data_IF_270626678518
#
_entry.id   IF_270626678518
#
_cell.length_a   1.000
_cell.length_b   1.000
_cell.length_c   1.000
_cell.angle_alpha   90.00
_cell.angle_beta   90.00
_cell.angle_gamma   90.00
#
_symmetry.space_group_name_H-M   'P 1'
#
loop_
_entity.id
_entity.type
_entity.pdbx_description
1 polymer ?
#
# COMPACT_ATOMS: atom_id res chain seq x y z
N UNK A 1 35.96 -7.05 36.60
CA UNK A 1 35.86 -6.47 35.32
C UNK A 1 36.27 -5.32 34.93
N UNK A 2 37.50 -4.56 34.45
CA UNK A 2 37.14 -3.00 34.42
C UNK A 2 36.43 -2.60 33.33
N UNK A 3 36.11 -1.14 32.95
CA UNK A 3 35.47 -0.64 31.85
C UNK A 3 36.40 -0.55 30.57
N UNK A 4 37.73 -0.31 31.19
CA UNK A 4 38.89 -0.27 30.42
C UNK A 4 38.79 -1.81 29.53
N UNK A 5 38.15 -3.28 29.76
CA UNK A 5 38.47 -4.34 29.60
C UNK A 5 37.11 -5.02 28.83
N UNK A 6 35.99 -4.02 29.37
CA UNK A 6 34.97 -4.41 28.46
C UNK A 6 34.92 -3.93 27.32
N UNK A 7 35.16 -2.34 27.22
CA UNK A 7 35.40 -1.73 25.79
C UNK A 7 36.23 -2.45 25.04
N UNK A 8 37.40 -3.27 25.55
CA UNK A 8 38.89 -3.61 24.64
C UNK A 8 37.69 -4.77 23.76
N UNK A 9 37.20 -5.83 24.90
CA UNK A 9 36.53 -6.72 24.19
C UNK A 9 35.43 -6.81 23.29
N UNK A 10 34.27 -5.80 23.57
CA UNK A 10 33.91 -5.04 22.58
C UNK A 10 34.30 -4.81 20.97
N UNK A 11 35.30 -3.77 21.38
CA UNK A 11 36.16 -3.49 20.28
C UNK A 11 36.61 -4.84 19.48
N UNK A 12 37.35 -5.86 20.00
CA UNK A 12 37.44 -7.19 19.55
C UNK A 12 36.30 -7.84 18.66
N UNK A 13 35.40 -7.90 19.87
CA UNK A 13 34.15 -8.69 19.09
C UNK A 13 33.29 -8.02 17.56
N UNK A 14 33.59 -6.20 17.49
CA UNK A 14 33.65 -5.60 16.21
C UNK A 14 34.05 -6.28 14.80
N UNK A 15 35.93 -6.03 15.30
CA UNK A 15 36.82 -6.13 14.34
C UNK A 15 36.12 -7.64 14.11
N UNK A 16 36.49 -8.62 14.89
CA UNK A 16 36.30 -10.18 14.12
C UNK A 16 34.85 -10.74 13.73
N UNK A 17 33.77 -9.72 14.06
CA UNK A 17 32.38 -9.73 13.12
C UNK A 17 32.59 -8.90 11.57
N UNK A 18 33.35 -7.82 11.78
CA UNK A 18 33.40 -7.55 10.99
C UNK A 18 34.40 -8.26 9.52
N UNK A 19 35.14 -8.83 9.91
CA UNK A 19 35.97 -9.69 9.77
C UNK A 19 35.13 -11.32 8.99
N UNK A 20 34.64 -12.12 9.83
CA UNK A 20 34.03 -12.83 9.09
C UNK A 20 32.60 -12.41 8.20
N UNK A 21 32.34 -11.29 8.53
CA UNK A 21 31.15 -10.82 7.70
C UNK A 21 31.86 -10.78 5.89
N UNK A 22 32.85 -10.28 6.25
CA UNK A 22 33.96 -9.88 4.98
C UNK A 22 33.91 -11.27 4.09
N UNK A 23 34.97 -12.01 4.89
CA UNK A 23 35.66 -13.43 4.67
C UNK A 23 33.95 -14.40 3.80
N UNK A 24 32.82 -13.96 5.00
CA UNK A 24 31.99 -14.44 4.27
C UNK A 24 30.89 -14.51 3.42
N UNK A 25 30.93 -12.98 2.93
CA UNK A 25 30.71 -12.24 1.78
C UNK A 25 31.61 -12.58 0.80
N UNK A 26 32.71 -12.46 0.99
CA UNK A 26 33.96 -12.56 0.18
C UNK A 26 33.90 -14.50 -0.86
N UNK A 27 33.63 -15.27 0.22
CA UNK A 27 33.79 -16.81 0.22
C UNK A 27 32.09 -16.90 -0.78
N UNK A 28 31.22 -16.55 -0.66
CA UNK A 28 29.95 -16.82 -1.61
C UNK A 28 29.92 -16.15 -2.97
N UNK A 29 30.92 -14.96 -3.05
CA UNK A 29 31.18 -14.29 -4.44
C UNK A 29 32.70 -14.94 -4.64
N UNK A 30 33.09 -15.48 -4.35
CA UNK A 30 34.99 -15.72 -4.40
C UNK A 30 34.48 -16.72 -5.81
N UNK A 31 33.76 -17.42 -5.97
CA UNK A 31 33.56 -18.56 -7.15
C UNK A 31 33.13 -18.36 -8.26
N UNK A 32 32.86 -16.91 -8.58
CA UNK A 32 32.19 -15.88 -9.75
C UNK A 32 32.93 -15.21 -9.44
N UNK A 33 33.98 -14.51 -8.88
CA UNK A 33 35.23 -13.78 -9.16
C UNK A 33 36.40 -14.61 -9.57
N UNK A 34 36.20 -15.52 -9.09
CA UNK A 34 37.43 -16.67 -9.60
C UNK A 34 37.36 -17.20 -10.97
N UNK A 35 36.38 -17.82 -11.26
CA UNK A 35 35.67 -17.77 -12.63
C UNK A 35 35.88 -16.62 -13.90
N UNK A 36 35.60 -15.14 -13.11
CA UNK A 36 35.77 -14.26 -13.97
C UNK A 36 37.04 -13.92 -14.08
N UNK A 37 37.83 -14.04 -13.20
CA UNK A 37 39.08 -13.77 -13.18
C UNK A 37 40.05 -14.54 -14.12
N UNK A 38 39.64 -15.82 -14.27
CA UNK A 38 40.21 -16.55 -15.17
C UNK A 38 39.57 -16.25 -16.65
N UNK A 39 38.36 -16.17 -17.11
CA UNK A 39 38.16 -15.90 -17.81
C UNK A 39 38.20 -14.45 -18.58
N UNK A 40 38.03 -13.37 -18.39
CA UNK A 40 38.88 -12.21 -18.52
C UNK A 40 40.24 -11.51 -18.27
N UNK A 41 40.66 -12.61 -18.16
CA UNK A 41 42.90 -12.61 -17.97
C UNK A 41 42.64 -11.20 -17.11
N UNK A 42 41.95 -10.86 -16.09
CA UNK A 42 42.27 -9.51 -15.17
C UNK A 42 43.67 -9.77 -14.15
N UNK A 43 44.30 -9.16 -14.96
CA UNK A 43 46.38 -9.31 -14.03
C UNK A 43 46.40 -8.37 -12.60
N UNK A 44 45.05 -7.27 -12.97
CA UNK A 44 45.88 -6.36 -12.35
C UNK A 44 44.49 -6.18 -11.03
N UNK A 45 45.28 -6.11 -9.65
CA UNK A 45 44.16 -5.70 -8.47
C UNK A 45 43.79 -4.74 -8.20
N UNK A 46 43.67 -3.66 -9.47
CA UNK A 46 43.28 -2.58 -9.06
C UNK A 46 41.77 -2.85 -9.57
N UNK A 47 41.63 -3.53 -10.38
CA UNK A 47 40.15 -4.16 -11.15
C UNK A 47 39.65 -4.97 -10.28
N UNK A 48 40.01 -5.65 -9.50
CA UNK A 48 39.46 -6.29 -8.99
C UNK A 48 39.33 -5.92 -7.57
N UNK A 49 39.64 -4.48 -6.85
CA UNK A 49 38.67 -3.92 -6.00
C UNK A 49 37.67 -2.88 -6.68
N UNK A 50 37.87 -2.51 -7.93
CA UNK A 50 36.86 -1.97 -8.55
C UNK A 50 35.58 -2.62 -8.51
N UNK A 51 35.74 -3.89 -9.11
CA UNK A 51 34.48 -4.71 -9.26
C UNK A 51 34.31 -5.05 -7.58
N UNK A 52 34.59 -5.11 -6.67
CA UNK A 52 33.84 -5.21 -5.41
C UNK A 52 33.58 -4.14 -5.17
N UNK A 53 34.47 -2.62 -4.96
CA UNK A 53 33.37 -1.66 -4.82
C UNK A 53 32.00 -1.30 -6.03
N UNK A 54 32.27 -1.44 -7.32
CA UNK A 54 31.26 -1.16 -7.32
C UNK A 54 30.03 -2.16 -7.68
N UNK A 55 30.47 -3.53 -7.24
CA UNK A 55 29.60 -4.72 -7.07
C UNK A 55 29.07 -4.44 -5.72
N UNK A 56 29.37 -3.78 -4.78
CA UNK A 56 29.19 -4.00 -3.16
C UNK A 56 27.90 -2.79 -3.52
N UNK A 57 28.51 -1.36 -4.07
CA UNK A 57 27.83 -0.65 -4.43
C UNK A 57 26.61 -0.64 -4.85
N UNK A 58 26.40 -1.34 -6.46
CA UNK A 58 25.10 -1.99 -7.03
C UNK A 58 24.28 -2.55 -6.13
N UNK A 59 24.92 -3.58 -5.02
CA UNK A 59 24.06 -4.73 -4.40
C UNK A 59 23.83 -3.58 -3.09
N UNK A 60 24.05 -3.22 -2.56
CA UNK A 60 23.55 -1.88 -1.75
C UNK A 60 22.12 -1.51 -2.19
N UNK A 61 22.43 -0.60 -3.79
CA UNK A 61 21.37 0.21 -4.28
C UNK A 61 20.15 -0.29 -4.53
N UNK A 62 20.73 -2.17 -5.25
CA UNK A 62 19.22 -2.71 -5.17
C UNK A 62 18.61 -3.72 -3.94
N UNK A 63 19.42 -3.88 -2.88
CA UNK A 63 19.25 -3.71 -1.86
C UNK A 63 18.02 -2.71 -0.85
N UNK A 64 18.52 -1.63 -1.32
CA UNK A 64 17.88 -0.31 -0.61
C UNK A 64 16.40 -0.52 -1.02
N UNK A 65 16.84 -0.40 -3.18
CA UNK A 65 15.48 -0.23 -3.53
C UNK A 65 14.41 -1.06 -3.24
N UNK A 66 15.02 -2.25 -3.21
CA UNK A 66 14.03 -4.05 -2.94
C UNK A 66 13.17 -3.70 -1.32
N UNK A 67 14.09 -3.11 -0.53
CA UNK A 67 13.32 -2.71 0.92
C UNK A 67 12.31 -1.54 1.05
N UNK A 68 12.59 -0.84 -0.09
CA UNK A 68 11.88 0.77 -0.05
C UNK A 68 10.92 0.06 -0.84
N UNK A 69 10.61 -0.60 -1.85
CA UNK A 69 9.58 -1.22 -2.63
C UNK A 69 8.92 -2.10 -1.82
N UNK A 70 9.56 -2.60 -1.30
CA UNK A 70 8.52 -3.80 0.16
C UNK A 70 7.88 -2.93 0.99
N UNK A 71 8.52 -2.07 1.62
CA UNK A 71 7.69 -1.19 2.47
C UNK A 71 6.95 -0.19 1.75
N UNK A 72 6.76 0.46 0.46
CA UNK A 72 5.62 0.93 -0.17
C UNK A 72 4.56 -0.12 -0.15
N UNK A 73 5.01 -1.33 -0.71
CA UNK A 73 3.57 -2.29 -1.32
C UNK A 73 2.89 -2.86 0.08
N UNK A 74 3.71 -2.99 1.50
CA UNK A 74 3.08 -2.67 2.30
C UNK A 74 2.08 -1.61 3.15
N UNK A 75 2.33 -0.45 2.63
CA UNK A 75 1.47 0.28 2.91
C UNK A 75 0.46 0.65 2.31
N UNK A 76 0.27 0.07 0.61
CA UNK A 76 -0.50 -0.01 -0.34
C UNK A 76 -1.77 -0.88 0.25
N UNK A 77 -1.08 -2.09 0.68
CA UNK A 77 -1.93 -3.06 0.66
C UNK A 77 -2.43 -2.95 2.27
N UNK A 78 -2.29 -2.01 2.87
CA UNK A 78 -2.57 -1.67 4.59
C UNK A 78 -3.97 -0.31 4.19
N UNK A 79 -3.10 0.57 2.96
CA UNK A 79 -4.42 1.38 2.33
C UNK A 79 -5.61 0.92 1.97
N UNK A 80 -5.23 0.16 0.68
CA UNK A 80 -6.56 -0.66 0.49
C UNK A 80 -7.57 -1.45 1.53
N UNK A 81 -6.86 -2.12 2.25
CA UNK A 81 -7.78 -2.52 3.17
C UNK A 81 -8.50 -2.02 4.21
N UNK A 82 -7.77 -0.92 4.35
CA UNK A 82 -8.59 0.54 5.02
C UNK A 82 -9.41 1.01 4.35
N UNK A 83 -9.48 0.91 2.98
CA UNK A 83 -10.63 1.51 2.30
C UNK A 83 -11.73 0.13 2.28
N UNK A 84 -11.47 -0.76 2.24
CA UNK A 84 -12.07 -2.13 1.92
C UNK A 84 -13.25 -1.96 3.51
N UNK A 85 -12.40 -1.55 4.49
CA UNK A 85 -13.20 -1.56 5.77
C UNK A 85 -14.19 -0.32 5.79
N UNK A 86 -13.40 0.86 5.50
CA UNK A 86 -14.72 1.84 5.40
C UNK A 86 -15.09 1.89 4.48
N UNK A 87 -15.69 0.67 3.35
CA UNK A 87 -16.62 0.50 1.98
C UNK A 87 -17.60 0.00 2.21
N UNK A 88 -17.04 -0.73 4.12
CA UNK A 88 -18.45 -1.74 4.28
C UNK A 88 -19.00 -1.16 5.37
N UNK A 89 -18.65 -0.37 5.63
CA UNK A 89 -18.91 0.78 7.18
C UNK A 89 -19.97 1.80 6.52
N UNK A 90 -19.65 2.21 5.00
CA UNK A 90 -20.47 2.80 4.63
C UNK A 90 -21.63 2.03 3.89
N UNK A 91 -21.72 1.06 3.27
CA UNK A 91 -22.49 -0.03 2.61
C UNK A 91 -23.51 -0.04 3.86
N UNK A 92 -23.13 -0.60 4.92
CA UNK A 92 -24.23 -0.70 6.14
C UNK A 92 -24.78 0.36 6.41
N UNK A 93 -23.94 1.10 6.84
CA UNK A 93 -24.64 3.03 6.88
C UNK A 93 -25.58 3.39 5.55
N UNK A 94 -25.78 2.75 4.13
CA UNK A 94 -26.76 3.43 3.37
C UNK A 94 -27.61 2.37 3.54
N UNK A 95 -27.10 0.89 3.84
CA UNK A 95 -28.96 0.25 3.75
C UNK A 95 -29.55 0.71 5.06
N UNK A 96 -29.01 0.72 5.86
CA UNK A 96 -29.69 0.67 7.45
C UNK A 96 -30.47 2.10 7.28
N UNK A 97 -30.28 3.34 6.26
CA UNK A 97 -30.44 4.53 5.99
C UNK A 97 -31.68 4.28 5.37
N UNK A 98 -31.69 3.23 3.98
CA UNK A 98 -32.83 2.82 2.70
C UNK A 98 -33.72 2.17 3.90
N UNK A 99 -33.23 1.02 4.85
CA UNK A 99 -34.47 0.29 5.02
C UNK A 99 -34.98 1.38 5.93
N UNK A 100 -34.83 1.92 6.89
CA UNK A 100 -35.40 3.19 7.61
C UNK A 100 -36.31 4.39 6.97
N UNK A 101 -35.50 4.58 6.05
CA UNK A 101 -36.65 5.64 5.16
C UNK A 101 -37.99 4.63 4.39
N UNK A 102 -37.46 3.52 4.09
CA UNK A 102 -38.76 2.73 3.35
C UNK A 102 -39.71 2.77 4.29
N UNK A 103 -39.16 2.09 5.83
CA UNK A 103 -40.56 1.76 6.68
C UNK A 103 -40.96 2.54 7.20
N UNK A 104 -40.84 4.43 6.82
CA UNK A 104 -41.22 5.56 8.10
C UNK A 104 -41.41 5.20 9.35
N UNK A 105 -40.35 4.86 9.47
CA UNK A 105 -40.00 5.20 10.77
C UNK A 105 -39.02 6.56 11.39
N UNK A 106 -39.69 6.90 12.90
CA UNK A 106 -39.25 8.16 13.22
C UNK A 106 -37.86 8.18 13.49
N UNK A 107 -37.00 6.88 13.55
CA UNK A 107 -35.43 6.98 13.77
C UNK A 107 -34.73 8.21 13.10
N UNK A 108 -33.81 8.38 13.55
CA UNK A 108 -32.34 9.32 13.64
C UNK A 108 -31.62 9.05 12.37
N UNK A 109 -32.65 9.37 10.97
CA UNK A 109 -32.32 9.38 10.00
C UNK A 109 -30.25 10.40 9.36
N UNK A 110 -30.76 11.26 10.39
CA UNK A 110 -29.76 12.53 10.39
C UNK A 110 -28.32 12.08 11.20
N UNK A 111 -28.34 10.73 11.76
CA UNK A 111 -27.21 10.05 12.65
C UNK A 111 -26.64 9.45 11.42
N UNK A 112 -27.64 8.35 10.67
CA UNK A 112 -26.83 7.63 9.21
C UNK A 112 -26.32 8.18 8.18
N UNK A 113 -27.01 9.36 7.67
CA UNK A 113 -26.26 10.66 6.97
C UNK A 113 -25.08 11.19 7.19
N UNK A 114 -25.01 11.42 8.64
CA UNK A 114 -23.76 11.93 9.05
C UNK A 114 -22.06 11.24 8.83
N UNK A 115 -22.72 9.81 9.42
CA UNK A 115 -21.54 8.87 9.71
C UNK A 115 -21.36 8.44 7.60
N UNK A 116 -22.23 8.07 6.88
CA UNK A 116 -22.69 8.10 5.76
C UNK A 116 -21.60 9.50 4.82
N UNK A 117 -21.34 10.66 5.10
CA UNK A 117 -20.99 11.52 4.95
C UNK A 117 -19.58 11.74 5.45
N UNK A 118 -19.04 10.90 6.42
CA UNK A 118 -18.03 10.92 7.05
C UNK A 118 -17.07 9.29 6.20
N UNK A 119 -18.13 8.62 6.38
CA UNK A 119 -17.29 7.33 5.17
C UNK A 119 -16.76 7.93 4.04
N UNK A 120 -17.61 8.50 3.50
CA UNK A 120 -17.27 9.20 2.11
C UNK A 120 -15.95 9.97 1.92
N UNK A 121 -15.91 11.04 2.99
CA UNK A 121 -14.98 11.85 3.16
C UNK A 121 -13.76 11.07 3.51
N UNK A 122 -13.36 10.07 4.48
CA UNK A 122 -12.22 9.23 4.44
C UNK A 122 -11.76 8.21 2.92
N UNK A 123 -12.74 7.97 2.73
CA UNK A 123 -12.71 6.95 1.35
C UNK A 123 -12.03 8.13 0.34
N UNK A 124 -12.23 8.96 0.67
CA UNK A 124 -12.04 10.00 -0.79
C UNK A 124 -10.45 10.40 -0.58
N UNK A 125 -10.46 10.51 0.84
CA UNK A 125 -8.85 11.38 1.45
C UNK A 125 -7.93 9.88 0.97
N UNK A 126 -8.49 8.43 1.27
CA UNK A 126 -7.74 7.65 1.20
C UNK A 126 -7.11 7.25 -0.21
N UNK A 127 -7.64 7.38 -1.08
CA UNK A 127 -8.44 7.42 -2.49
C UNK A 127 -7.14 8.70 -2.86
N UNK A 128 -7.19 9.69 -2.35
CA UNK A 128 -6.05 10.69 -3.08
C UNK A 128 -4.81 10.36 -2.83
N UNK A 129 -4.47 9.66 -1.40
CA UNK A 129 -3.26 9.43 -1.15
C UNK A 129 -2.73 8.25 -2.12
N UNK A 130 -3.52 7.17 -2.74
CA UNK A 130 -3.03 6.37 -3.29
C UNK A 130 -2.56 6.79 -4.68
N UNK A 131 -3.50 8.11 -5.46
CA UNK A 131 -3.20 8.50 -6.45
C UNK A 131 -2.13 9.63 -6.62
N UNK A 132 -1.68 10.01 -5.74
CA UNK A 132 -0.42 10.32 -5.11
C UNK A 132 1.39 9.18 -4.83
N UNK A 133 0.73 8.16 -4.84
CA UNK A 133 1.73 7.19 -5.04
C UNK A 133 1.84 6.71 -6.34
N UNK A 134 3.18 7.72 -7.04
CA UNK A 134 3.65 7.56 -8.06
C UNK A 134 4.04 6.25 -8.79
N UNK A 135 4.19 5.18 -7.48
CA UNK A 135 4.52 3.72 -8.26
C UNK A 135 4.04 2.74 -8.80
N UNK A 136 2.68 3.10 -8.61
CA UNK A 136 1.74 2.26 -9.15
C UNK A 136 0.27 2.91 -10.03
N UNK A 137 0.30 2.30 -11.29
CA UNK A 137 -0.63 2.79 -12.33
C UNK A 137 -2.17 2.84 -11.52
N UNK A 138 -2.62 3.89 -10.79
CA UNK A 138 -3.80 3.46 -10.19
C UNK A 138 -4.82 3.72 -11.57
N UNK A 139 -6.07 2.48 -11.19
CA UNK A 139 -7.01 2.65 -12.42
C UNK A 139 -7.58 3.51 -12.01
N UNK A 140 -7.89 4.57 -13.19
CA UNK A 140 -9.22 5.84 -12.77
C UNK A 140 -10.37 5.39 -12.85
N UNK A 141 -10.66 3.93 -13.16
CA UNK A 141 -12.16 3.44 -12.51
C UNK A 141 -12.11 3.50 -11.19
N UNK A 142 -11.87 3.59 -10.68
CA UNK A 142 -11.90 3.55 -8.88
C UNK A 142 -12.23 4.66 -8.41
N UNK A 143 -11.44 5.45 -8.82
CA UNK A 143 -11.97 7.18 -8.56
C UNK A 143 -13.33 7.31 -9.10
N UNK A 144 -13.47 7.28 -10.49
CA UNK A 144 -14.68 7.23 -10.89
C UNK A 144 -15.64 6.46 -10.57
N UNK A 145 -15.67 5.24 -9.85
CA UNK A 145 -16.49 4.54 -9.39
C UNK A 145 -17.35 5.30 -8.15
N UNK A 146 -16.14 5.38 -7.24
CA UNK A 146 -16.43 6.35 -5.94
C UNK A 146 -17.08 7.49 -6.12
N UNK A 147 -17.17 8.10 -7.19
CA UNK A 147 -17.39 9.30 -7.43
C UNK A 147 -19.09 9.05 -7.78
N UNK A 148 -19.10 8.02 -8.64
CA UNK A 148 -20.64 7.49 -9.29
C UNK A 148 -21.31 7.52 -7.66
N UNK A 149 -20.52 6.20 -6.63
CA UNK A 149 -21.28 6.12 -5.83
C UNK A 149 -21.89 7.18 -5.13
N UNK A 150 -20.69 8.05 -4.66
CA UNK A 150 -21.48 9.12 -4.23
C UNK A 150 -22.44 10.01 -4.48
N UNK A 151 -22.35 10.38 -5.77
CA UNK A 151 -23.74 11.06 -6.56
C UNK A 151 -24.94 10.03 -6.09
N UNK A 152 -24.60 8.62 -6.31
CA UNK A 152 -25.92 8.08 -6.47
C UNK A 152 -26.32 8.25 -4.95
N UNK A 153 -26.11 8.59 -3.98
CA UNK A 153 -26.39 8.19 -2.58
C UNK A 153 -26.56 9.72 -2.13
N UNK A 154 -25.66 10.93 -2.22
CA UNK A 154 -26.27 12.12 -2.29
C UNK A 154 -26.17 13.07 -3.33
N UNK A 155 -26.62 14.07 -3.10
CA UNK A 155 -26.88 15.43 -4.24
C UNK A 155 -25.77 16.60 -4.14
N UNK A 156 -25.85 17.28 -4.72
CA UNK A 156 -24.86 18.39 -5.03
C UNK A 156 -24.43 19.28 -3.57
N UNK A 157 -25.98 19.25 -2.71
CA UNK A 157 -25.59 19.94 -1.31
C UNK A 157 -25.09 18.73 -0.26
N UNK A 158 -24.48 17.84 -0.10
CA UNK A 158 -25.06 16.68 0.62
C UNK A 158 -25.76 16.32 1.27
N UNK A 159 -27.15 16.98 0.81
CA UNK A 159 -28.86 16.35 1.11
C UNK A 159 -28.90 15.20 0.61
N UNK A 160 -29.64 14.13 0.87
CA UNK A 160 -29.99 13.33 0.09
C UNK A 160 -30.97 13.44 -0.57
N UNK A 161 -31.27 12.78 -2.25
CA UNK A 161 -32.27 12.69 -3.12
C UNK A 161 -33.53 12.63 -2.23
N UNK A 162 -34.31 13.98 -2.45
CA UNK A 162 -35.66 13.98 -1.69
C UNK A 162 -37.05 12.95 -2.26
N UNK A 163 -36.70 11.87 -2.28
CA UNK A 163 -37.63 11.04 -2.61
C UNK A 163 -37.94 10.05 -1.60
N UNK A 164 -38.89 10.22 -0.79
CA UNK A 164 -39.62 9.48 -0.14
C UNK A 164 -40.99 8.77 -0.65
N UNK A 165 -40.92 7.10 -1.08
CA UNK A 165 -40.68 6.02 -0.36
C UNK A 165 -38.98 6.68 -1.55
N UNK A 166 -37.57 6.22 -1.26
CA UNK A 166 -36.97 5.78 -2.50
C UNK A 166 -37.48 4.28 -3.39
N UNK A 167 -37.86 4.99 -4.71
CA UNK A 167 -38.23 4.05 -5.91
C UNK A 167 -37.20 2.84 -5.85
N UNK A 168 -37.44 1.79 -6.56
CA UNK A 168 -37.26 0.22 -6.38
C UNK A 168 -35.60 0.37 -8.05
N UNK A 169 -36.17 1.44 -8.54
CA UNK A 169 -35.14 1.55 -9.42
C UNK A 169 -33.92 2.48 -8.75
N UNK A 170 -34.10 3.20 -7.98
CA UNK A 170 -33.23 3.77 -6.93
C UNK A 170 -32.04 3.09 -6.39
N UNK A 171 -32.76 2.35 -5.78
CA UNK A 171 -32.44 1.23 -4.48
C UNK A 171 -30.96 0.36 -5.34
N UNK A 172 -31.82 -0.34 -6.39
CA UNK A 172 -31.00 -0.92 -7.45
C UNK A 172 -29.81 -0.52 -8.02
N UNK A 173 -29.86 1.20 -8.43
CA UNK A 173 -28.69 2.19 -8.69
C UNK A 173 -28.01 1.96 -7.70
N UNK A 174 -28.26 2.17 -6.69
CA UNK A 174 -27.03 2.44 -5.55
C UNK A 174 -26.28 1.00 -5.30
N UNK A 175 -26.73 0.11 -5.40
CA UNK A 175 -26.78 -1.20 -4.76
C UNK A 175 -25.62 -1.82 -6.32
N UNK A 176 -26.08 -1.53 -7.39
CA UNK A 176 -25.28 -1.56 -8.79
C UNK A 176 -23.92 -0.74 -8.43
N UNK A 177 -23.69 0.68 -8.13
CA UNK A 177 -23.00 1.23 -7.78
C UNK A 177 -22.07 0.52 -7.09
N UNK A 178 -22.37 0.45 -5.51
CA UNK A 178 -21.62 -0.44 -4.30
C UNK A 178 -20.99 -1.52 -5.09
N UNK A 179 -21.49 -2.92 -5.44
CA UNK A 179 -21.02 -4.16 -6.68
C UNK A 179 -19.82 -3.42 -7.47
N UNK A 180 -20.31 -2.23 -8.29
CA UNK A 180 -18.81 -1.83 -9.04
C UNK A 180 -17.96 -1.37 -8.64
N UNK A 181 -17.71 -0.37 -7.63
CA UNK A 181 -16.76 -0.13 -6.56
C UNK A 181 -16.15 -1.40 -5.87
N UNK A 182 -16.65 -1.93 -5.40
CA UNK A 182 -16.41 -3.24 -4.90
C UNK A 182 -15.17 -4.37 -5.68
N UNK A 183 -15.70 -4.46 -7.12
CA UNK A 183 -15.16 -4.53 -7.77
C UNK A 183 -13.84 -4.20 -7.96
N UNK A 184 -13.90 -2.64 -8.46
CA UNK A 184 -12.81 -2.01 -8.81
C UNK A 184 -11.66 -1.56 -7.87
N UNK A 185 -12.28 -1.95 -6.30
CA UNK A 185 -11.16 -2.33 -5.17
C UNK A 185 -10.28 -3.42 -5.54
N UNK A 186 -10.57 -4.13 -5.34
CA UNK A 186 -10.75 -5.75 -5.70
C UNK A 186 -9.79 -5.43 -6.89
N UNK A 187 -9.71 -5.47 -8.13
CA UNK A 187 -8.79 -5.04 -9.07
C UNK A 187 -7.94 -4.31 -8.93
N UNK A 188 -7.91 -3.57 -8.39
CA UNK A 188 -6.48 -2.46 -7.84
C UNK A 188 -5.99 -3.42 -7.14
N UNK A 189 -6.37 -4.12 -6.03
CA UNK A 189 -5.52 -5.24 -5.38
C UNK A 189 -4.97 -6.13 -5.90
N UNK A 190 -5.31 -7.25 -6.80
CA UNK A 190 -5.11 -7.70 -7.92
C UNK A 190 -3.78 -6.76 -8.92
N UNK A 191 -4.15 -6.14 -9.51
CA UNK A 191 -3.23 -5.27 -10.10
C UNK A 191 -1.93 -5.03 -8.86
N UNK A 192 -2.19 -4.74 -7.52
CA UNK A 192 -1.05 -4.21 -6.98
C UNK A 192 -0.54 -5.33 -6.23
N UNK A 193 -0.37 -6.58 -7.11
CA UNK A 193 0.42 -7.56 -6.09
C UNK A 193 0.51 -9.07 -7.22
N UNK A 194 0.37 -8.02 -8.64
CA UNK A 194 0.33 -9.12 -9.19
C UNK A 194 1.98 -8.90 -10.10
#
# INVERSE_FOLDING_TARGET
MTIKQFILIFLLCVIFFSIGFLAGGLALVFPFIEKAFWDAKITDYFSLVFIVCVGGGAAYFISHSIEKNNHDVGVLDSLLGKIESEYELLYSYTKSFIDKKNSQTDSPVQNDLTRINFSFKKISQMLSILEEMKQYPFPSQLRETFSSLKMNITDENFTLVQLTPYPNEQTNKIDNACIQFLMQLHRAKTISFS
#
